data_IF_373521880674
#
_entry.id   IF_373521880674
#
_cell.length_a   1.000
_cell.length_b   1.000
_cell.length_c   1.000
_cell.angle_alpha   90.00
_cell.angle_beta   90.00
_cell.angle_gamma   90.00
#
_symmetry.space_group_name_H-M   'P 1'
#
loop_
_entity.id
_entity.type
_entity.pdbx_description
1 polymer ?
#
# COMPACT_ATOMS: atom_id res chain seq x y z
N UNK A 1 19.79 -3.03 6.40
CA UNK A 1 19.99 -4.41 6.35
C UNK A 1 19.60 -5.03 5.08
N UNK A 2 20.82 -5.21 4.34
CA UNK A 2 20.42 -5.63 3.18
C UNK A 2 20.54 -7.20 3.01
N UNK A 3 19.05 -7.91 2.69
CA UNK A 3 19.25 -9.11 2.45
C UNK A 3 19.44 -9.33 1.04
N UNK A 4 20.46 -9.88 0.89
CA UNK A 4 21.24 -10.02 -0.32
C UNK A 4 20.21 -11.95 -0.59
N UNK A 5 19.82 -11.78 -1.70
CA UNK A 5 18.76 -13.14 -1.84
C UNK A 5 20.00 -14.29 -2.66
N UNK A 6 20.34 -15.20 -1.77
CA UNK A 6 20.74 -16.37 -2.17
C UNK A 6 20.16 -16.91 -3.50
N UNK A 7 21.61 -17.15 -4.69
CA UNK A 7 21.02 -17.89 -5.29
C UNK A 7 20.73 -18.92 -5.27
N UNK A 8 19.09 -19.54 -6.22
CA UNK A 8 19.27 -20.27 -7.04
C UNK A 8 18.75 -21.45 -6.22
N UNK A 9 17.34 -21.31 -5.91
CA UNK A 9 16.08 -22.36 -5.74
C UNK A 9 15.92 -23.26 -7.18
N UNK A 10 16.53 -24.33 -7.86
CA UNK A 10 15.87 -24.85 -8.32
C UNK A 10 14.77 -25.54 -8.09
N UNK A 11 13.36 -24.93 -9.17
CA UNK A 11 11.99 -25.17 -8.29
C UNK A 11 12.07 -26.45 -9.72
N UNK A 12 11.77 -27.61 -9.26
CA UNK A 12 11.28 -28.87 -10.32
C UNK A 12 9.71 -28.81 -10.29
N UNK A 13 9.50 -28.97 -11.83
CA UNK A 13 8.22 -28.43 -12.41
C UNK A 13 6.84 -29.17 -11.04
N UNK A 14 7.05 -29.95 -9.82
CA UNK A 14 6.41 -30.49 -9.18
C UNK A 14 6.13 -29.22 -8.06
N UNK A 15 6.54 -28.37 -7.67
CA UNK A 15 6.67 -27.15 -7.12
C UNK A 15 5.77 -26.10 -7.44
N UNK A 16 5.60 -25.59 -8.77
CA UNK A 16 5.29 -24.57 -9.24
C UNK A 16 3.67 -24.30 -8.98
N UNK A 17 3.54 -23.50 -8.47
CA UNK A 17 2.35 -22.89 -7.74
C UNK A 17 1.85 -20.85 -8.17
N UNK A 18 0.30 -20.66 -7.85
CA UNK A 18 -0.05 -19.61 -8.31
C UNK A 18 0.91 -18.47 -7.53
N UNK A 19 0.83 -18.79 -5.90
CA UNK A 19 1.82 -17.99 -5.44
C UNK A 19 3.15 -17.38 -5.90
N UNK A 20 3.98 -18.64 -5.66
CA UNK A 20 5.26 -18.76 -6.60
C UNK A 20 5.04 -17.71 -7.92
N UNK A 21 4.24 -17.64 -8.68
CA UNK A 21 4.02 -17.02 -9.68
C UNK A 21 4.19 -15.44 -9.71
N UNK A 22 3.09 -14.95 -8.60
CA UNK A 22 2.59 -14.07 -7.95
C UNK A 22 3.96 -13.49 -7.67
N UNK A 23 4.42 -14.05 -6.33
CA UNK A 23 5.71 -13.79 -6.27
C UNK A 23 7.09 -13.06 -6.93
N UNK A 24 7.41 -14.13 -7.71
CA UNK A 24 8.17 -13.82 -8.53
C UNK A 24 7.86 -12.76 -9.57
N UNK A 25 6.70 -12.86 -10.41
CA UNK A 25 6.09 -11.56 -10.66
C UNK A 25 6.16 -10.04 -10.08
N UNK A 26 5.86 -9.98 -8.69
CA UNK A 26 6.33 -9.03 -7.87
C UNK A 26 7.80 -8.32 -7.84
N UNK A 27 8.35 -9.82 -7.49
CA UNK A 27 9.72 -9.26 -7.64
C UNK A 27 10.48 -8.54 -8.69
N UNK A 28 10.30 -9.07 -10.42
CA UNK A 28 10.62 -8.79 -11.73
C UNK A 28 9.79 -7.26 -11.96
N UNK A 29 8.85 -7.13 -11.51
CA UNK A 29 8.13 -5.74 -11.79
C UNK A 29 9.05 -4.40 -10.76
N UNK A 30 9.44 -4.81 -9.81
CA UNK A 30 10.15 -4.20 -8.37
C UNK A 30 11.10 -4.01 -9.02
N UNK A 31 12.03 -4.47 -9.69
CA UNK A 31 13.16 -4.44 -10.01
C UNK A 31 13.58 -4.24 -11.41
N UNK A 32 12.54 -4.58 -12.20
CA UNK A 32 13.06 -4.10 -14.01
C UNK A 32 11.58 -3.41 -14.43
N UNK A 33 10.69 -2.85 -13.37
CA UNK A 33 9.72 -2.10 -13.85
C UNK A 33 8.42 -2.97 -14.30
N UNK A 34 7.28 -2.13 -14.45
CA UNK A 34 6.27 -3.10 -15.22
C UNK A 34 6.66 -3.06 -16.87
N UNK A 35 7.04 -1.86 -17.29
CA UNK A 35 7.33 -1.78 -19.05
C UNK A 35 8.03 -2.97 -19.84
N UNK A 36 9.11 -3.53 -18.87
CA UNK A 36 9.86 -4.25 -19.29
C UNK A 36 9.18 -6.39 -18.60
N UNK A 37 8.41 -6.42 -18.05
CA UNK A 37 7.58 -7.13 -17.30
C UNK A 37 6.89 -7.91 -18.55
N UNK A 38 7.10 -9.64 -18.56
CA UNK A 38 6.45 -9.78 -19.77
C UNK A 38 6.22 -11.59 -18.90
N UNK A 39 5.34 -12.19 -19.99
CA UNK A 39 5.10 -14.01 -19.53
C UNK A 39 6.29 -14.71 -19.80
N UNK A 40 7.07 -13.97 -20.85
CA UNK A 40 8.48 -14.92 -21.28
C UNK A 40 9.46 -14.70 -19.78
N UNK A 41 10.02 -13.50 -19.93
CA UNK A 41 10.47 -12.91 -18.60
C UNK A 41 10.36 -13.87 -17.12
N UNK A 42 8.99 -13.71 -17.03
CA UNK A 42 8.99 -14.54 -15.48
C UNK A 42 8.72 -15.99 -15.97
N UNK A 43 8.44 -16.69 -17.19
CA UNK A 43 8.97 -18.68 -17.18
C UNK A 43 11.14 -18.29 -17.24
N UNK A 44 11.57 -17.90 -17.84
CA UNK A 44 12.91 -17.60 -17.89
C UNK A 44 13.45 -17.56 -16.23
N UNK A 45 12.69 -16.56 -15.40
CA UNK A 45 13.11 -16.10 -13.96
C UNK A 45 12.90 -17.75 -13.13
N UNK A 46 12.02 -18.05 -13.39
CA UNK A 46 11.22 -19.27 -12.47
C UNK A 46 11.97 -20.53 -13.36
N UNK A 47 12.68 -20.60 -14.18
CA UNK A 47 13.51 -21.82 -15.18
C UNK A 47 11.94 -22.76 -15.66
N UNK A 48 10.86 -22.37 -16.23
CA UNK A 48 10.20 -23.05 -16.59
C UNK A 48 9.37 -22.75 -17.90
N UNK A 49 8.79 -23.50 -18.58
CA UNK A 49 8.04 -22.77 -19.97
C UNK A 49 7.19 -22.43 -20.08
N UNK A 50 6.97 -21.33 -20.73
CA UNK A 50 5.65 -19.92 -20.53
C UNK A 50 4.33 -20.54 -20.74
N UNK A 51 4.23 -22.32 -21.22
CA UNK A 51 3.04 -22.76 -21.30
C UNK A 51 2.44 -23.30 -19.81
N UNK A 52 3.76 -23.41 -19.01
CA UNK A 52 3.94 -24.19 -17.59
C UNK A 52 3.20 -22.78 -16.75
N UNK A 53 3.59 -21.98 -16.89
CA UNK A 53 2.16 -20.56 -16.48
C UNK A 53 1.26 -20.21 -16.37
N UNK A 54 0.36 -21.15 -17.73
CA UNK A 54 -0.89 -20.76 -18.37
C UNK A 54 -1.67 -21.77 -17.58
N UNK A 55 -1.32 -22.85 -17.03
CA UNK A 55 -1.64 -23.91 -15.94
C UNK A 55 -2.29 -23.32 -14.99
N UNK A 56 -1.60 -21.86 -14.31
CA UNK A 56 -1.86 -21.65 -13.05
C UNK A 56 -2.59 -20.16 -13.31
N UNK A 57 -2.73 -19.49 -14.71
CA UNK A 57 -2.75 -18.18 -14.86
C UNK A 57 -3.56 -17.86 -16.05
N UNK A 58 -4.34 -17.59 -16.30
CA UNK A 58 -5.26 -17.64 -17.52
C UNK A 58 -5.04 -15.99 -18.54
N UNK A 59 -4.38 -15.45 -17.73
CA UNK A 59 -4.02 -14.05 -18.72
C UNK A 59 -2.92 -12.99 -18.32
N UNK A 60 -2.75 -12.45 -18.60
CA UNK A 60 -1.65 -11.12 -18.42
C UNK A 60 -2.41 -10.22 -17.16
N UNK A 61 -3.24 -9.81 -17.28
CA UNK A 61 -4.23 -9.42 -16.68
C UNK A 61 -4.12 -9.98 -15.22
N UNK A 62 -4.68 -11.16 -15.47
CA UNK A 62 -5.44 -11.68 -14.08
C UNK A 62 -3.92 -11.96 -13.15
N UNK A 63 -2.91 -11.86 -13.90
CA UNK A 63 -1.97 -11.91 -13.07
C UNK A 63 -1.11 -10.72 -12.51
N UNK A 64 -1.70 -9.91 -13.51
CA UNK A 64 -1.45 -8.09 -12.95
C UNK A 64 -2.39 -7.93 -11.31
N UNK A 65 -3.69 -8.17 -11.87
CA UNK A 65 -4.55 -8.31 -10.95
C UNK A 65 -3.86 -8.90 -9.55
N UNK A 66 -3.32 -9.90 -9.40
CA UNK A 66 -3.09 -11.09 -8.75
C UNK A 66 -1.79 -10.13 -7.43
N UNK A 67 -1.02 -9.77 -8.83
CA UNK A 67 0.07 -9.13 -8.26
C UNK A 67 -0.25 -7.45 -7.10
N UNK A 68 -1.44 -7.21 -8.16
CA UNK A 68 -1.82 -6.06 -7.13
C UNK A 68 -2.21 -6.11 -5.51
N UNK A 69 -3.09 -7.14 -5.56
CA UNK A 69 -4.00 -7.90 -4.19
C UNK A 69 -2.28 -8.29 -3.38
N UNK A 70 -1.48 -9.36 -4.09
CA UNK A 70 -0.63 -9.37 -3.00
C UNK A 70 0.13 -8.00 -2.61
N UNK A 71 0.25 -6.79 -3.30
CA UNK A 71 1.23 -5.45 -2.95
C UNK A 71 0.05 -4.84 -2.08
N UNK A 72 -1.27 -4.98 -2.31
CA UNK A 72 -2.13 -4.56 -1.20
C UNK A 72 -2.05 -5.31 0.07
N UNK A 73 -2.24 -6.41 -0.05
CA UNK A 73 -1.68 -7.61 1.34
C UNK A 73 -0.40 -7.07 2.22
N UNK A 74 0.33 -6.96 1.52
CA UNK A 74 1.81 -6.59 2.06
C UNK A 74 2.03 -5.61 2.58
N UNK A 75 0.97 -4.14 1.70
CA UNK A 75 1.09 -2.84 2.37
C UNK A 75 0.56 -3.69 3.88
N UNK A 76 -0.70 -3.75 3.96
CA UNK A 76 -1.34 -4.17 4.99
C UNK A 76 -0.79 -4.63 6.08
N UNK A 77 0.21 -5.77 5.68
CA UNK A 77 0.39 -6.66 6.98
C UNK A 77 1.96 -5.90 7.76
N UNK A 78 2.59 -4.73 7.01
CA UNK A 78 3.23 -3.47 7.34
C UNK A 78 2.24 -2.66 8.17
N UNK A 79 1.41 -1.93 7.88
CA UNK A 79 0.75 -1.15 8.38
C UNK A 79 -0.10 -1.51 9.73
N UNK A 80 -0.55 -2.98 9.63
CA UNK A 80 -1.17 -3.60 10.86
C UNK A 80 0.11 -3.98 11.92
N UNK A 81 1.39 -4.49 11.52
CA UNK A 81 2.30 -4.80 12.19
C UNK A 81 2.98 -3.70 13.13
N UNK A 82 2.88 -2.41 12.41
CA UNK A 82 4.20 -1.27 12.69
C UNK A 82 2.52 -0.68 14.11
N UNK A 83 1.69 -0.82 13.66
CA UNK A 83 0.61 -0.23 14.74
C UNK A 83 -0.33 -0.83 15.62
N UNK A 84 0.12 -2.08 15.74
CA UNK A 84 0.17 -3.30 16.62
C UNK A 84 -0.54 -3.12 17.69
N UNK A 85 0.49 -2.32 18.53
CA UNK A 85 0.36 -1.98 20.09
C UNK A 85 0.39 -0.71 20.37
N UNK A 86 0.26 0.20 19.14
CA UNK A 86 -0.01 1.45 19.37
C UNK A 86 -1.27 1.89 19.27
N UNK A 87 -1.74 3.29 19.69
CA UNK A 87 -3.32 4.31 20.16
C UNK A 87 -2.50 5.65 20.22
N UNK A 88 -4.16 5.86 19.75
CA UNK A 88 -4.37 7.14 19.43
C UNK A 88 -3.25 8.00 18.52
N UNK A 89 -2.70 9.15 18.79
CA UNK A 89 -2.23 10.18 17.61
C UNK A 89 -0.85 9.28 17.38
N UNK A 90 0.04 8.69 18.41
CA UNK A 90 1.39 7.69 17.78
C UNK A 90 0.65 6.93 16.82
N UNK A 91 -0.34 6.06 16.95
CA UNK A 91 -0.58 4.87 16.20
C UNK A 91 -0.82 5.78 14.49
N UNK A 92 -1.64 6.93 14.75
CA UNK A 92 -1.38 7.86 13.01
C UNK A 92 -0.64 8.12 12.64
N UNK A 93 0.34 8.40 13.56
CA UNK A 93 1.86 8.94 12.76
C UNK A 93 2.55 7.54 12.24
N UNK A 94 2.68 6.43 12.88
CA UNK A 94 3.28 5.49 12.58
C UNK A 94 2.55 5.06 11.36
N UNK A 95 1.18 4.91 11.11
CA UNK A 95 0.40 4.69 10.56
C UNK A 95 1.08 5.10 9.09
N UNK A 96 1.16 6.63 9.10
CA UNK A 96 1.32 7.49 7.45
C UNK A 96 3.00 7.62 7.57
N UNK A 97 3.81 7.12 8.16
CA UNK A 97 4.96 6.67 8.20
C UNK A 97 5.83 5.05 7.27
N UNK A 98 4.68 4.44 7.97
CA UNK A 98 4.53 2.87 7.34
C UNK A 98 3.82 2.98 5.99
N UNK A 99 2.88 3.54 5.41
CA UNK A 99 2.55 4.27 4.18
C UNK A 99 3.06 4.40 3.41
N UNK A 100 4.31 5.90 3.96
CA UNK A 100 5.41 6.26 2.97
C UNK A 100 6.28 5.42 2.79
N UNK A 101 6.71 4.73 3.93
CA UNK A 101 8.17 3.84 3.52
C UNK A 101 7.68 2.58 2.69
N UNK A 102 6.55 2.03 2.73
CA UNK A 102 5.73 0.69 1.69
C UNK A 102 6.25 1.42 0.26
N UNK A 103 5.39 2.54 -0.13
CA UNK A 103 5.69 3.60 -1.09
C UNK A 103 7.19 3.79 -1.76
N UNK A 104 7.93 3.79 -0.90
CA UNK A 104 9.29 3.79 -0.93
C UNK A 104 10.17 2.90 -1.44
N UNK A 105 10.12 2.10 -0.75
CA UNK A 105 10.50 0.35 -0.49
C UNK A 105 9.84 -0.65 -1.64
N UNK A 106 8.50 -0.33 -1.92
CA UNK A 106 7.91 -0.88 -2.77
C UNK A 106 7.62 -0.35 -3.91
N UNK A 107 8.23 0.80 -4.53
CA UNK A 107 8.15 1.62 -5.86
C UNK A 107 7.04 1.57 -7.13
N UNK A 108 7.46 0.25 -7.48
CA UNK A 108 7.28 -0.10 -8.89
C UNK A 108 5.76 -0.99 -8.64
N UNK A 109 5.48 -1.82 -7.33
CA UNK A 109 4.76 -2.34 -6.97
C UNK A 109 3.34 -1.11 -6.53
N UNK A 110 3.46 -0.39 -5.36
CA UNK A 110 2.97 1.16 -5.22
C UNK A 110 2.08 1.63 -6.51
N UNK A 111 2.82 2.07 -7.82
CA UNK A 111 2.67 2.70 -8.42
C UNK A 111 1.72 1.43 -9.41
N UNK A 112 2.15 0.51 -9.89
CA UNK A 112 1.15 -0.69 -10.34
C UNK A 112 -0.22 -0.24 -9.80
N UNK A 113 -0.16 -0.87 -8.28
CA UNK A 113 -1.21 -0.80 -7.76
C UNK A 113 -2.46 0.62 -8.14
N UNK A 114 -1.44 1.95 -8.02
CA UNK A 114 -1.86 3.16 -8.19
C UNK A 114 -3.18 2.99 -9.46
N UNK A 115 -2.41 2.55 -10.45
CA UNK A 115 -2.43 3.01 -11.68
C UNK A 115 -3.18 1.61 -12.78
N UNK A 116 -3.40 0.82 -11.67
CA UNK A 116 -4.44 -0.55 -11.97
C UNK A 116 -5.75 -0.16 -11.29
N UNK A 117 -5.83 0.17 -9.99
CA UNK A 117 -7.05 0.23 -9.37
C UNK A 117 -7.35 0.95 -9.84
N UNK A 118 -7.63 2.29 -10.60
CA UNK A 118 -8.23 3.48 -11.50
C UNK A 118 -8.82 2.87 -13.05
N UNK A 119 -8.43 1.28 -12.95
CA UNK A 119 -8.76 0.57 -14.53
C UNK A 119 -9.71 -0.55 -14.29
N UNK A 120 -9.20 -0.80 -13.17
CA UNK A 120 -9.95 -2.24 -12.86
C UNK A 120 -10.42 -2.21 -11.41
N UNK A 121 -11.91 -2.40 -11.36
CA UNK A 121 -13.16 -2.87 -10.11
C UNK A 121 -12.50 -3.26 -9.28
N UNK A 122 -12.58 -4.60 -9.91
CA UNK A 122 -11.49 -5.50 -8.71
C UNK A 122 -10.92 -5.19 -8.01
N UNK A 123 -9.84 -4.77 -8.58
CA UNK A 123 -8.63 -4.28 -7.42
C UNK A 123 -9.20 -3.42 -6.91
N UNK A 124 -10.00 -2.26 -7.36
CA UNK A 124 -10.54 -1.10 -6.52
C UNK A 124 -11.11 -1.57 -5.13
N UNK A 125 -11.77 -2.95 -5.55
CA UNK A 125 -12.57 -3.10 -4.13
C UNK A 125 -11.46 -3.65 -3.29
N UNK A 126 -11.13 -4.22 -3.75
CA UNK A 126 -10.28 -4.98 -2.87
C UNK A 126 -9.33 -4.47 -2.03
N UNK A 127 -8.64 -3.24 -3.05
CA UNK A 127 -8.01 -1.92 -2.67
C UNK A 127 -8.66 -1.68 -0.84
N UNK A 128 -10.01 -0.92 -1.44
CA UNK A 128 -10.63 -0.44 -0.60
C UNK A 128 -10.88 -1.12 0.79
N UNK A 129 -11.12 -2.69 0.90
CA UNK A 129 -11.30 -3.46 1.65
C UNK A 129 -9.79 -3.59 2.78
N UNK A 130 -8.41 -3.74 1.91
CA UNK A 130 -7.94 -3.77 2.58
C UNK A 130 -7.05 -2.31 3.02
N UNK A 131 -7.08 -1.47 2.55
CA UNK A 131 -6.48 -0.26 2.79
C UNK A 131 -7.37 0.26 3.87
N UNK A 132 -8.58 -0.02 3.95
CA UNK A 132 -8.89 0.80 5.57
C UNK A 132 -9.02 0.03 6.46
N UNK A 133 -8.74 -1.61 6.96
CA UNK A 133 -8.07 -2.07 8.29
C UNK A 133 -7.51 -0.99 8.87
N UNK A 134 -6.17 -0.84 8.56
CA UNK A 134 -5.58 0.21 9.41
C UNK A 134 -5.76 1.20 10.38
N UNK A 135 -6.71 1.88 8.74
CA UNK A 135 -7.08 2.89 9.36
C UNK A 135 -8.35 2.66 10.74
N UNK A 136 -9.36 1.25 10.11
CA UNK A 136 -10.32 1.54 11.36
C UNK A 136 -9.99 0.99 12.54
N UNK A 137 -8.79 0.34 12.68
CA UNK A 137 -8.19 0.32 13.96
C UNK A 137 -7.73 1.60 14.36
N UNK A 138 -6.88 2.43 14.07
CA UNK A 138 -6.17 3.88 14.97
C UNK A 138 -7.74 4.50 14.98
N UNK A 139 -8.96 4.70 14.35
CA UNK A 139 -9.96 5.65 14.40
C UNK A 139 -10.39 4.78 15.68
N UNK A 140 -10.56 3.33 16.19
CA UNK A 140 -11.45 3.09 17.51
C UNK A 140 -11.14 4.49 18.36
N UNK A 141 -10.14 4.74 18.64
CA UNK A 141 -9.30 5.77 19.52
C UNK A 141 -10.01 6.57 19.65
N UNK A 142 -10.47 7.11 18.53
CA UNK A 142 -11.31 8.70 18.69
C UNK A 142 -12.38 8.36 18.66
N UNK A 143 -13.27 9.15 19.47
CA UNK A 143 -14.90 8.99 19.32
C UNK A 143 -15.56 9.78 18.34
N UNK A 144 -15.61 8.81 16.82
CA UNK A 144 -15.99 9.94 15.63
C UNK A 144 -17.23 9.14 15.48
N UNK A 145 -18.12 10.14 14.55
CA UNK A 145 -19.45 9.94 14.37
C UNK A 145 -19.06 8.97 12.85
N UNK A 146 -19.68 8.04 12.54
CA UNK A 146 -19.60 6.92 11.44
C UNK A 146 -19.92 7.43 10.41
N UNK A 147 -20.76 8.40 10.12
CA UNK A 147 -20.58 9.53 8.48
C UNK A 147 -19.11 10.29 8.80
N UNK A 148 -18.53 10.37 9.42
CA UNK A 148 -17.30 11.19 9.22
C UNK A 148 -16.11 10.46 9.30
N UNK A 149 -15.72 9.00 9.48
CA UNK A 149 -14.54 8.20 9.02
C UNK A 149 -14.79 8.19 7.63
N UNK A 150 -15.54 8.09 6.76
CA UNK A 150 -14.99 8.31 5.12
C UNK A 150 -14.27 8.97 5.16
N UNK A 151 -14.50 10.57 5.73
CA UNK A 151 -13.38 11.83 5.14
C UNK A 151 -12.35 11.55 5.41
N UNK A 152 -12.57 11.28 7.12
CA UNK A 152 -10.88 11.37 7.78
C UNK A 152 -10.49 10.20 7.24
N UNK A 153 -10.82 8.91 6.23
CA UNK A 153 -9.95 8.03 5.51
C UNK A 153 -9.30 8.51 4.08
N UNK A 154 -10.65 9.70 3.79
CA UNK A 154 -9.89 10.25 2.71
C UNK A 154 -9.09 11.14 2.07
N UNK A 155 -9.28 11.84 3.41
CA UNK A 155 -7.97 12.92 3.91
C UNK A 155 -6.87 12.38 4.40
N UNK A 156 -6.92 11.21 4.87
CA UNK A 156 -5.69 10.69 5.65
C UNK A 156 -4.96 10.03 4.21
N UNK A 157 -5.58 9.46 3.44
CA UNK A 157 -5.21 8.59 1.85
C UNK A 157 -4.56 9.87 0.96
N UNK A 158 -5.67 10.88 1.04
CA UNK A 158 -5.20 12.09 0.18
C UNK A 158 -3.97 13.38 0.57
N UNK A 159 -3.22 13.14 1.62
CA UNK A 159 -2.25 13.79 2.50
C UNK A 159 -0.85 12.81 1.89
N UNK A 160 -1.30 11.35 2.69
CA UNK A 160 0.01 10.63 2.06
C UNK A 160 0.20 10.46 1.11
N UNK A 161 -0.40 10.08 0.27
CA UNK A 161 -0.60 10.01 -1.52
C UNK A 161 0.11 11.42 -2.18
N UNK A 162 -0.77 12.33 -1.84
CA UNK A 162 -0.44 13.82 -1.96
C UNK A 162 1.64 13.48 -1.93
N UNK A 163 1.78 13.75 -0.71
CA UNK A 163 3.36 13.39 -0.13
C UNK A 163 4.03 12.72 -1.33
N UNK A 164 3.71 11.12 -0.95
CA UNK A 164 4.34 10.38 -2.09
C UNK A 164 4.21 10.63 -3.64
N UNK A 165 3.46 11.38 -4.09
CA UNK A 165 3.48 11.76 -5.49
C UNK A 165 4.36 12.79 -5.46
N UNK A 166 4.14 13.68 -5.18
CA UNK A 166 4.72 15.02 -5.40
C UNK A 166 6.06 15.20 -4.98
N UNK A 167 7.12 14.28 -3.75
CA UNK A 167 8.27 14.17 -3.73
C UNK A 167 8.75 13.45 -5.11
N UNK A 168 7.85 11.79 -5.46
CA UNK A 168 8.51 11.09 -6.58
C UNK A 168 8.82 12.24 -7.55
N UNK A 169 7.58 12.93 -8.21
CA UNK A 169 7.53 14.15 -9.38
C UNK A 169 8.47 15.09 -9.14
N UNK A 170 9.33 15.52 -7.71
CA UNK A 170 10.33 16.32 -7.63
C UNK A 170 9.79 17.74 -7.72
N UNK A 171 8.49 17.92 -7.29
CA UNK A 171 7.97 19.13 -7.05
C UNK A 171 7.90 20.04 -5.25
N UNK A 172 8.55 18.95 -4.47
CA UNK A 172 9.05 19.92 -3.63
C UNK A 172 10.86 20.13 -3.43
N UNK A 173 11.22 20.21 -4.32
CA UNK A 173 12.84 20.19 -4.90
C UNK A 173 12.96 21.31 -4.75
N UNK A 174 12.11 22.84 -4.90
CA UNK A 174 12.41 24.30 -4.93
C UNK A 174 12.15 24.75 -3.71
N UNK A 175 11.52 24.15 -2.29
CA UNK A 175 11.93 24.74 -1.07
C UNK A 175 12.69 24.46 -0.27
N UNK A 176 13.42 25.33 0.43
CA UNK A 176 14.51 25.51 1.52
C UNK A 176 13.68 24.27 2.71
N UNK A 177 12.89 24.78 3.01
CA UNK A 177 11.92 23.55 3.97
C UNK A 177 12.49 22.06 3.91
N UNK A 178 12.69 20.95 4.45
CA UNK A 178 13.18 19.43 4.14
C UNK A 178 11.23 19.43 4.22
N UNK A 179 11.20 18.52 3.28
CA UNK A 179 9.98 17.73 2.73
C UNK A 179 9.71 16.93 4.16
N UNK A 180 10.32 16.16 4.62
CA UNK A 180 10.03 15.59 6.45
C UNK A 180 8.76 16.63 7.43
N UNK A 181 10.03 17.89 7.08
CA UNK A 181 8.96 18.89 8.29
C UNK A 181 7.60 19.08 7.81
N UNK A 182 7.17 19.62 6.36
CA UNK A 182 6.28 19.33 5.94
C UNK A 182 5.11 18.54 5.91
N UNK A 183 5.75 16.92 5.83
CA UNK A 183 4.75 16.08 6.06
C UNK A 183 4.40 15.57 6.96
N UNK A 184 5.01 16.04 8.24
CA UNK A 184 4.83 15.56 9.43
C UNK A 184 4.06 17.02 9.96
N UNK A 185 4.16 18.17 9.45
CA UNK A 185 3.33 19.22 10.04
C UNK A 185 1.70 18.71 9.32
N UNK A 186 1.79 18.19 8.24
CA UNK A 186 0.53 17.49 7.13
C UNK A 186 -0.13 16.61 8.24
N UNK A 187 0.37 15.89 9.03
CA UNK A 187 0.24 14.50 9.90
C UNK A 187 -0.25 15.22 11.03
N UNK A 188 0.57 16.10 11.53
CA UNK A 188 -0.56 16.86 12.94
C UNK A 188 -1.44 17.93 12.53
N UNK A 189 -1.73 18.70 11.50
CA UNK A 189 -3.13 19.19 11.19
C UNK A 189 -3.70 17.55 10.90
N UNK A 190 -4.24 17.11 10.45
CA UNK A 190 -4.68 16.02 10.42
C UNK A 190 -4.87 15.51 11.86
N UNK A 191 -4.35 15.18 12.71
CA UNK A 191 -4.47 15.11 14.02
C UNK A 191 -5.52 15.67 14.76
N UNK A 192 -5.20 17.05 14.76
CA UNK A 192 -5.69 18.02 14.96
C UNK A 192 -7.28 18.11 14.72
N UNK A 193 -7.10 17.95 13.39
CA UNK A 193 -8.79 17.80 12.88
C UNK A 193 -9.63 16.49 13.23
N UNK A 194 -8.64 15.51 13.93
CA UNK A 194 -9.65 14.21 14.23
C UNK A 194 -10.02 14.50 15.77
N UNK A 195 -9.37 15.15 16.83
CA UNK A 195 -9.41 15.54 17.79
C UNK A 195 -10.63 16.64 17.89
N UNK A 196 -10.97 17.92 16.84
CA UNK A 196 -11.60 18.57 16.80
C UNK A 196 -13.01 17.88 16.71
N UNK A 197 -12.80 16.90 15.72
CA UNK A 197 -13.98 15.67 15.57
C UNK A 197 -14.95 15.09 16.71
N UNK A 198 -13.50 14.88 17.17
CA UNK A 198 -13.92 13.98 18.80
C UNK A 198 -14.35 14.41 19.25
N UNK A 199 -13.82 16.17 19.89
CA UNK A 199 -14.81 17.34 20.56
C UNK A 199 -16.01 17.86 20.44
N UNK A 200 -16.61 17.79 19.01
CA UNK A 200 -17.74 18.02 18.70
C UNK A 200 -18.48 16.81 18.74
N UNK A 201 -18.46 15.42 18.88
CA UNK A 201 -19.44 14.22 18.76
C UNK A 201 -19.38 13.66 20.63
N UNK A 202 -18.69 14.57 21.44
CA UNK A 202 -18.83 14.98 22.91
C UNK A 202 -19.96 15.23 23.46
N UNK A 203 -19.77 16.66 22.64
CA UNK A 203 -20.46 17.64 23.32
C UNK A 203 -21.77 17.54 22.69
N UNK A 204 -22.27 16.62 21.62
CA UNK A 204 -23.28 16.78 20.99
C UNK A 204 -24.33 15.31 21.48
N UNK A 205 -23.05 14.41 22.11
CA UNK A 205 -24.19 13.31 23.23
C UNK A 205 -24.72 14.01 24.79
N UNK A 206 -23.77 15.18 24.89
CA UNK A 206 -24.18 15.75 26.54
C UNK A 206 -25.13 16.55 25.91
N UNK A 207 -26.08 17.22 25.22
CA UNK A 207 -27.41 17.65 24.21
C UNK A 207 -28.55 16.67 24.32
N UNK A 208 -28.54 15.26 24.56
CA UNK A 208 -29.34 14.72 24.47
C UNK A 208 -29.63 14.27 26.12
#
# INVERSE_FOLDING_TARGET
>A
MTLVFERGVFLSHKGLNKEIIIKAAADLIETQGRECFSMRLLADSLQVKTASLYNHIKSMDELITSVCEYGLQLQKEMEMDAIKEQHGEQAVRILADTYRLFAKEHRQLYWLIMNTAAKDHQVLDDAAILITDPLKKIFQDFHLQSKELVHYRRLFRAIVHGFISQEEEGFFSHYPTPVEESFYFSIQCFIDCLKQGEMRCLHNERKK
#
